data_IF_171921114461
#
_entry.id   IF_171921114461
#
_cell.length_a   1.000
_cell.length_b   1.000
_cell.length_c   1.000
_cell.angle_alpha   90.00
_cell.angle_beta   90.00
_cell.angle_gamma   90.00
#
_symmetry.space_group_name_H-M   'P 1'
#
loop_
_entity.id
_entity.type
_entity.pdbx_description
1 polymer ?
#
# COMPACT_ATOMS: atom_id res chain seq x y z
N UNK A 1 -7.44 5.66 -3.22
CA UNK A 1 -8.58 4.36 -2.68
C UNK A 1 -8.21 2.44 -2.47
N UNK A 2 -8.00 2.09 -4.08
CA UNK A 2 -7.91 0.65 -4.01
C UNK A 2 -6.96 0.16 -3.21
N UNK A 3 -5.60 0.62 -2.88
CA UNK A 3 -4.96 0.20 -2.25
C UNK A 3 -5.16 0.09 -0.83
N UNK A 4 -6.00 1.06 -0.02
CA UNK A 4 -6.80 1.03 1.63
C UNK A 4 -7.81 0.60 1.48
N UNK A 5 -8.40 -0.11 0.51
CA UNK A 5 -9.42 -1.29 0.43
C UNK A 5 -8.45 -2.41 0.83
N UNK A 6 -7.35 -2.99 0.62
CA UNK A 6 -6.51 -4.05 0.22
C UNK A 6 -6.26 -3.98 1.74
N UNK A 7 -5.51 -2.68 2.67
CA UNK A 7 -5.55 -2.71 3.64
C UNK A 7 -6.20 -3.34 4.90
N UNK A 8 -7.92 -2.50 4.08
CA UNK A 8 -8.94 -2.93 5.26
C UNK A 8 -9.66 -4.19 5.11
N UNK A 9 -9.09 -5.24 4.02
CA UNK A 9 -9.48 -6.68 3.88
C UNK A 9 -8.70 -7.54 3.76
N UNK A 10 -7.40 -7.35 5.19
CA UNK A 10 -5.83 -7.40 4.89
C UNK A 10 -5.74 -9.32 3.78
N UNK A 11 -5.25 -7.78 2.36
CA UNK A 11 -5.53 -9.44 1.44
C UNK A 11 -3.54 -9.72 1.52
N UNK A 12 -3.04 -10.22 0.81
CA UNK A 12 -2.00 -10.77 1.06
C UNK A 12 -1.33 -9.45 -0.57
N UNK A 13 -0.38 -9.64 -0.80
CA UNK A 13 0.61 -8.83 -2.05
C UNK A 13 -0.33 -9.40 -3.02
N UNK A 14 -0.37 -11.02 -3.50
CA UNK A 14 -1.15 -11.31 -4.65
C UNK A 14 -2.21 -11.12 -4.54
N UNK A 15 -3.14 -10.82 -3.61
CA UNK A 15 -4.54 -9.84 -3.60
C UNK A 15 -4.59 -8.85 -4.37
N UNK A 16 -3.55 -8.09 -3.09
CA UNK A 16 -3.64 -6.24 -3.76
C UNK A 16 -3.23 -6.68 -5.42
N UNK A 17 -2.30 -7.01 -6.05
CA UNK A 17 -2.11 -7.26 -6.85
C UNK A 17 -3.09 -7.09 -8.24
N UNK A 18 -4.35 -8.35 -7.84
CA UNK A 18 -5.50 -8.71 -8.44
C UNK A 18 -6.70 -7.49 -8.10
N UNK A 19 -6.70 -7.03 -6.94
CA UNK A 19 -7.51 -5.89 -6.53
C UNK A 19 -7.22 -4.80 -7.42
N UNK A 20 -5.96 -4.12 -7.31
CA UNK A 20 -5.61 -2.86 -8.35
C UNK A 20 -6.09 -3.26 -9.63
N UNK A 21 -5.55 -4.40 -10.52
CA UNK A 21 -6.32 -4.76 -11.87
C UNK A 21 -7.33 -4.33 -11.42
N UNK A 22 -8.42 -5.50 -10.72
CA UNK A 22 -10.22 -5.03 -11.16
C UNK A 22 -9.98 -3.33 -11.13
N UNK A 23 -9.39 -2.61 -9.73
CA UNK A 23 -9.81 -1.65 -10.06
C UNK A 23 -9.42 -0.61 -11.06
N UNK A 24 -8.79 -0.99 -12.53
CA UNK A 24 -8.31 -0.52 -12.89
C UNK A 24 -7.33 0.51 -13.16
N UNK A 25 -6.36 0.73 -12.02
CA UNK A 25 -5.22 1.33 -11.42
C UNK A 25 -3.99 0.31 -11.51
N UNK A 26 -2.71 1.39 -11.81
CA UNK A 26 -1.52 0.43 -11.60
C UNK A 26 -1.13 -0.28 -10.43
N UNK A 27 -0.63 -1.29 -10.55
CA UNK A 27 0.48 -2.54 -9.66
C UNK A 27 1.22 -1.75 -9.03
N UNK A 28 1.11 -2.09 -7.65
CA UNK A 28 2.48 -1.91 -6.85
C UNK A 28 3.87 -2.39 -7.57
N UNK A 29 4.96 -1.51 -7.85
CA UNK A 29 5.75 -1.85 -8.33
C UNK A 29 7.29 -1.59 -7.49
N UNK A 30 7.92 -3.12 -7.22
CA UNK A 30 9.37 -2.77 -6.05
C UNK A 30 9.87 -1.60 -6.92
N UNK A 31 10.07 -1.32 -7.85
CA UNK A 31 11.00 -0.16 -8.53
C UNK A 31 10.93 1.16 -8.03
N UNK A 32 9.66 1.38 -7.59
CA UNK A 32 8.96 2.45 -7.14
C UNK A 32 8.98 2.44 -5.35
N UNK A 33 10.22 3.46 -5.25
CA UNK A 33 10.31 3.69 -3.64
C UNK A 33 8.83 3.82 -2.49
N UNK A 34 7.79 3.97 -2.70
CA UNK A 34 6.44 4.41 -2.45
C UNK A 34 6.22 2.86 -2.44
N UNK A 35 6.31 2.01 -3.59
CA UNK A 35 5.99 1.01 -3.30
C UNK A 35 6.39 0.14 -3.02
N UNK A 36 7.40 0.15 -3.09
CA UNK A 36 8.35 -0.97 -2.18
C UNK A 36 8.22 -1.07 -0.63
N UNK A 37 7.95 0.25 0.08
CA UNK A 37 7.41 0.03 1.26
C UNK A 37 6.27 -0.61 1.64
N UNK A 38 5.32 -0.24 0.77
CA UNK A 38 3.32 -0.65 0.97
C UNK A 38 3.59 -2.06 0.86
N UNK A 39 3.98 -2.51 -0.04
CA UNK A 39 4.59 -3.96 -0.32
C UNK A 39 5.19 -4.87 0.96
N UNK A 40 6.45 -4.30 1.60
CA UNK A 40 7.12 -4.21 2.77
C UNK A 40 5.73 -4.82 3.74
N UNK A 41 4.96 -3.72 3.99
CA UNK A 41 3.68 -3.40 4.88
C UNK A 41 2.98 -4.50 4.82
N UNK A 42 2.54 -4.88 3.76
CA UNK A 42 1.41 -5.50 3.19
C UNK A 42 1.69 -7.27 3.93
N UNK A 43 3.26 -7.76 3.40
CA UNK A 43 3.83 -8.58 3.34
C UNK A 43 3.98 -8.93 4.69
N UNK A 44 4.29 -7.85 5.59
CA UNK A 44 4.42 -7.98 7.34
C UNK A 44 3.16 -7.68 8.08
N UNK A 45 2.37 -7.97 7.40
CA UNK A 45 0.90 -7.75 7.91
C UNK A 45 0.46 -6.29 8.63
N UNK A 46 0.76 -5.24 8.09
CA UNK A 46 1.06 -3.51 8.57
C UNK A 46 -0.83 -3.16 8.23
N UNK A 47 -1.28 -2.62 9.25
CA UNK A 47 -2.59 -1.62 8.94
C UNK A 47 -2.19 -0.74 8.48
N UNK A 48 -3.16 0.21 7.62
CA UNK A 48 -3.42 1.12 7.02
C UNK A 48 -2.42 1.95 7.97
N UNK A 49 -2.21 3.01 9.32
CA UNK A 49 -2.32 3.38 10.02
C UNK A 49 -0.33 3.27 10.05
N UNK A 50 0.00 1.80 10.88
CA UNK A 50 0.85 1.64 10.52
C UNK A 50 1.82 1.93 8.73
N UNK A 51 1.13 1.76 8.05
CA UNK A 51 1.72 2.26 6.93
C UNK A 51 2.03 3.56 6.53
N UNK A 52 1.36 4.27 6.79
CA UNK A 52 1.14 5.71 6.80
C UNK A 52 2.66 6.12 7.63
N UNK A 53 2.79 5.80 8.75
CA UNK A 53 3.75 5.73 9.56
C UNK A 53 5.44 5.74 8.81
N UNK A 54 4.92 4.38 8.54
CA UNK A 54 6.70 3.76 7.43
C UNK A 54 6.47 4.59 6.67
N UNK A 55 5.41 5.14 5.16
CA UNK A 55 5.49 6.30 4.59
C UNK A 55 6.62 7.71 4.95
N UNK A 56 5.67 8.11 6.14
CA UNK A 56 6.08 9.12 6.57
C UNK A 56 7.51 9.11 7.46
N UNK A 57 8.40 8.03 7.73
CA UNK A 57 9.60 7.96 8.10
C UNK A 57 10.36 7.76 7.42
N UNK A 58 9.93 7.17 5.90
CA UNK A 58 10.85 7.22 4.55
C UNK A 58 10.78 8.30 3.98
N UNK A 59 9.92 9.54 4.12
CA UNK A 59 10.33 10.46 3.25
C UNK A 59 9.12 10.54 1.95
N UNK A 60 8.16 9.70 2.07
CA UNK A 60 7.19 9.13 1.13
C UNK A 60 5.63 9.63 1.42
N UNK A 61 5.15 10.25 0.42
CA UNK A 61 3.78 10.51 0.63
C UNK A 61 2.61 9.59 1.03
N UNK A 62 2.30 9.76 2.03
CA UNK A 62 0.89 8.92 2.81
C UNK A 62 -0.14 8.01 1.90
N UNK A 63 -0.78 7.49 2.21
CA UNK A 63 -2.02 6.95 1.34
C UNK A 63 -2.86 7.56 1.82
N UNK A 64 -3.29 8.71 3.05
CA UNK A 64 -4.16 9.77 3.09
C UNK A 64 -3.36 11.16 3.19
N UNK A 65 -3.64 12.11 2.23
CA UNK A 65 -2.99 13.26 2.46
C UNK A 65 -3.54 13.84 4.38
N UNK A 66 -2.01 14.56 4.95
CA UNK A 66 -2.31 14.62 6.00
C UNK A 66 -3.08 16.34 5.65
N UNK A 67 -4.00 16.58 6.50
CA UNK A 67 -4.50 17.83 6.33
C UNK A 67 -3.82 19.27 6.75
#
# INVERSE_FOLDING_TARGET
>A
HAIMLAFGLKCTLRETQRLLRLAGVSELWCKQRRDAIIIWCIRNGFDRIATDDELYRMGEATLLPAD
#
